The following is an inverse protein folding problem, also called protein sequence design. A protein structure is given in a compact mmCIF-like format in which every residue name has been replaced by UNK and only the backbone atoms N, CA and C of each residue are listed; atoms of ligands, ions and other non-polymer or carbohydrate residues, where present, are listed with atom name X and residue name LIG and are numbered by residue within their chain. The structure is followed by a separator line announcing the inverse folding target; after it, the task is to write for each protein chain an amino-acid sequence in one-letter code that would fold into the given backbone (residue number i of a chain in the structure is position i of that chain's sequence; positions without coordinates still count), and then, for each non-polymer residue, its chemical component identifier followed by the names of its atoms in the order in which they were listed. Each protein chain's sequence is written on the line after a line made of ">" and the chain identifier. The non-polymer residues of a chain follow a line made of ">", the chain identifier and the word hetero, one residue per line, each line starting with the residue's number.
data_IF_937289196418
#
_entry.id   IF_937289196418
#
_cell.length_a   1.000
_cell.length_b   1.000
_cell.length_c   1.000
_cell.angle_alpha   90.00
_cell.angle_beta   90.00
_cell.angle_gamma   90.00
#
_symmetry.space_group_name_H-M   'P 1'
#
loop_
_entity.id
_entity.type
_entity.pdbx_description
1 polymer ?
#
# COMPACT_ATOMS: atom_id res chain seq x y z
N UNK A 1 -24.93 -6.89 10.76
CA UNK A 1 -23.53 -6.61 11.34
C UNK A 1 -22.55 -7.50 10.28
N UNK A 2 -22.46 -8.75 10.97
CA UNK A 2 -21.86 -10.20 10.20
C UNK A 2 -21.55 -9.79 8.55
N UNK A 3 -22.53 -9.95 8.03
CA UNK A 3 -22.56 -9.74 6.55
C UNK A 3 -21.95 -8.54 5.95
N UNK A 4 -22.47 -7.03 6.70
CA UNK A 4 -21.44 -5.92 5.91
C UNK A 4 -20.00 -6.06 6.22
N UNK A 5 -19.22 -6.18 7.31
CA UNK A 5 -18.01 -6.86 7.71
C UNK A 5 -17.31 -7.51 6.04
N UNK A 6 -18.16 -8.46 6.07
CA UNK A 6 -17.74 -9.56 4.95
C UNK A 6 -17.29 -9.03 3.99
N UNK A 7 -18.50 -8.22 3.11
CA UNK A 7 -18.58 -7.18 2.26
C UNK A 7 -17.58 -5.97 2.61
N UNK A 8 -17.07 -5.17 3.69
CA UNK A 8 -16.19 -4.65 3.91
C UNK A 8 -14.85 -5.42 3.62
N UNK A 9 -14.65 -6.14 4.12
CA UNK A 9 -13.20 -7.04 3.78
C UNK A 9 -13.33 -7.62 2.56
N UNK A 10 -14.06 -8.29 2.09
CA UNK A 10 -13.83 -8.83 0.01
C UNK A 10 -13.28 -7.47 -0.71
N UNK A 11 -14.49 -6.14 -0.01
CA UNK A 11 -13.63 -4.97 -0.77
C UNK A 11 -12.25 -4.26 -0.97
N UNK A 12 -11.94 -4.47 0.42
CA UNK A 12 -10.41 -4.48 1.04
C UNK A 12 -9.85 -4.86 0.57
N UNK A 13 -10.17 -6.28 0.50
CA UNK A 13 -9.04 -7.44 -0.24
C UNK A 13 -9.09 -7.02 -1.56
N UNK A 14 -9.70 -7.02 -2.71
CA UNK A 14 -10.14 -6.49 -3.82
C UNK A 14 -8.53 -5.71 -4.32
N UNK A 15 -9.16 -4.47 -3.20
CA UNK A 15 -8.15 -2.85 -3.68
C UNK A 15 -6.92 -3.44 -3.37
N UNK A 16 -6.90 -4.06 -1.92
CA UNK A 16 -5.38 -4.35 -1.59
C UNK A 16 -4.63 -5.30 -2.95
N UNK A 17 -4.73 -6.61 -2.99
CA UNK A 17 -4.22 -7.04 -4.19
C UNK A 17 -4.04 -6.26 -5.58
N UNK A 18 -5.05 -5.45 -6.13
CA UNK A 18 -5.13 -4.19 -6.85
C UNK A 18 -3.84 -3.63 -7.05
N UNK A 19 -3.73 -2.71 -5.45
CA UNK A 19 -3.13 -1.63 -5.65
C UNK A 19 -1.70 -2.47 -5.11
N UNK A 20 -0.89 -3.37 -5.26
CA UNK A 20 0.00 -4.14 -4.94
C UNK A 20 0.40 -4.51 -6.27
N UNK A 21 -0.29 -4.96 -7.11
CA UNK A 21 0.10 -5.04 -9.00
C UNK A 21 0.53 -3.66 -9.16
N UNK A 22 -0.28 -2.59 -9.05
CA UNK A 22 -0.47 -1.43 -9.62
C UNK A 22 1.25 -0.55 -9.29
N UNK A 23 1.63 -0.86 -7.97
CA UNK A 23 2.83 -0.62 -7.25
C UNK A 23 3.95 -1.48 -7.54
N UNK A 24 3.70 -2.49 -8.39
CA UNK A 24 4.70 -3.55 -9.12
C UNK A 24 4.72 -3.02 -10.41
N UNK A 25 3.90 -2.66 -11.13
CA UNK A 25 4.36 -2.26 -12.28
C UNK A 25 4.69 -0.41 -12.33
N UNK A 26 4.49 -0.07 -11.64
CA UNK A 26 5.33 1.56 -11.53
C UNK A 26 6.36 1.23 -10.81
N UNK A 27 6.75 0.19 -9.82
CA UNK A 27 8.35 0.20 -10.01
C UNK A 27 9.09 -0.56 -10.78
N UNK A 28 8.77 -0.72 -11.77
CA UNK A 28 9.77 -1.39 -13.19
C UNK A 28 9.86 -0.02 -14.31
N UNK A 29 8.85 0.58 -14.26
CA UNK A 29 7.99 1.98 -15.73
C UNK A 29 9.07 2.34 -14.89
N UNK A 30 9.40 3.30 -13.79
CA UNK A 30 10.37 4.69 -13.02
C UNK A 30 11.53 3.78 -12.98
N UNK A 31 12.47 3.09 -12.95
CA UNK A 31 13.80 2.66 -13.02
C UNK A 31 13.89 1.94 -14.67
N UNK A 32 15.55 2.58 -14.36
CA UNK A 32 16.09 2.40 -15.86
C UNK A 32 16.13 0.33 -15.62
N UNK A 33 16.41 -0.20 -16.88
CA UNK A 33 16.33 -1.53 -16.87
C UNK A 33 17.25 -1.96 -16.14
N UNK A 34 18.80 -1.50 -16.35
CA UNK A 34 19.53 -2.46 -15.48
C UNK A 34 19.46 -2.43 -14.26
N UNK A 35 18.61 -1.71 -13.29
CA UNK A 35 18.49 -0.91 -12.24
C UNK A 35 17.24 -1.83 -11.28
N UNK A 36 16.21 -2.50 -12.48
CA UNK A 36 15.16 -3.05 -12.17
C UNK A 36 14.84 -4.12 -10.86
N UNK A 37 15.99 -4.89 -11.01
CA UNK A 37 16.40 -5.71 -10.12
C UNK A 37 16.20 -5.39 -8.66
N UNK A 38 17.50 -4.19 -8.33
CA UNK A 38 17.45 -3.79 -7.19
C UNK A 38 15.96 -3.23 -6.74
N UNK A 39 15.46 -2.17 -7.50
CA UNK A 39 14.30 -1.46 -7.24
C UNK A 39 13.30 -2.57 -6.50
N UNK A 40 12.81 -3.75 -7.59
CA UNK A 40 11.85 -4.58 -7.32
C UNK A 40 11.99 -5.02 -5.64
N UNK A 41 13.78 -5.81 -5.56
CA UNK A 41 14.27 -6.17 -4.35
C UNK A 41 13.84 -4.95 -2.93
N UNK A 42 14.33 -3.74 -3.45
CA UNK A 42 13.84 -3.07 -1.91
C UNK A 42 12.45 -2.57 -1.72
N UNK A 43 11.66 -2.44 -2.86
CA UNK A 43 10.54 -2.31 -2.94
C UNK A 43 9.92 -3.55 -1.70
N UNK A 44 10.40 -5.13 -1.95
CA UNK A 44 9.75 -5.86 -1.30
C UNK A 44 9.89 -6.22 -0.13
N UNK A 45 11.71 -4.93 0.28
CA UNK A 45 11.87 -5.01 1.92
C UNK A 45 11.15 -4.23 2.49
N UNK A 46 10.85 -2.67 1.92
CA UNK A 46 9.81 -2.10 2.19
C UNK A 46 8.16 -3.00 2.86
N UNK A 47 7.89 -3.35 1.60
CA UNK A 47 6.76 -4.31 1.73
C UNK A 47 6.59 -5.38 3.16
N UNK A 48 7.79 -6.15 3.36
CA UNK A 48 7.79 -7.07 4.67
C UNK A 48 7.95 -6.50 5.83
N UNK A 49 8.95 -5.20 5.55
CA UNK A 49 9.13 -4.30 6.81
C UNK A 49 7.81 -3.74 7.20
N UNK A 50 7.52 -2.92 6.43
CA UNK A 50 5.60 -2.69 7.04
C UNK A 50 4.70 -3.51 6.82
N UNK A 51 4.59 -4.52 6.65
CA UNK A 51 3.64 -5.81 6.99
C UNK A 51 3.75 -6.36 8.25
N UNK A 52 5.23 -6.32 8.75
CA UNK A 52 5.98 -6.67 9.97
C UNK A 52 5.27 -5.46 10.96
N UNK A 53 5.78 -4.57 10.44
CA UNK A 53 5.34 -3.33 11.53
C UNK A 53 3.89 -3.15 11.92
N UNK A 54 2.77 -3.29 10.69
CA UNK A 54 1.60 -3.40 10.72
C UNK A 54 0.79 -4.23 11.89
N UNK A 55 1.20 -5.58 11.49
CA UNK A 55 1.01 -6.50 12.57
C UNK A 55 1.07 -6.32 13.90
N UNK A 56 2.99 -6.28 14.33
CA UNK A 56 2.87 -5.81 15.92
C UNK A 56 2.35 -4.54 16.44
N UNK A 57 2.16 -3.68 15.49
CA UNK A 57 1.29 -2.13 15.70
C UNK A 57 -0.44 -2.26 16.15
N UNK A 58 -0.97 -3.58 15.57
CA UNK A 58 -2.37 -3.83 15.80
C UNK A 58 -2.19 -4.54 16.98
N UNK A 59 -1.46 -5.62 16.87
CA UNK A 59 -1.78 -6.37 17.93
C UNK A 59 -1.72 -5.75 19.68
N UNK A 60 -0.40 -4.24 19.22
CA UNK A 60 -0.47 -3.30 20.50
C UNK A 60 -1.57 -2.84 20.63
N UNK A 61 -2.02 -2.26 19.93
CA UNK A 61 -3.28 -1.52 19.81
C UNK A 61 -4.68 -2.13 20.46
N UNK A 62 -4.44 -3.24 19.96
CA UNK A 62 -5.81 -4.45 20.11
C UNK A 62 -5.97 -4.83 21.41
N UNK A 63 -4.33 -4.83 22.18
CA UNK A 63 -4.87 -5.23 23.33
C UNK A 63 -4.45 -3.98 24.61
N UNK A 64 -4.33 -2.62 23.82
CA UNK A 64 -4.67 -1.51 24.59
C UNK A 64 -6.09 -0.79 24.19
N UNK A 65 -6.54 -0.31 23.18
CA UNK A 65 -7.43 0.02 22.78
C UNK A 65 -9.13 -0.70 22.34
N UNK A 66 -8.72 -1.82 22.28
CA UNK A 66 -9.36 -2.95 21.97
C UNK A 66 -10.32 -3.24 20.65
N UNK A 67 -10.84 -4.47 20.08
CA UNK A 67 -10.46 -4.72 18.71
C UNK A 67 -11.40 -3.67 17.70
N UNK A 68 -12.13 -2.60 18.29
CA UNK A 68 -13.56 -2.10 17.46
C UNK A 68 -12.47 -1.02 17.38
N UNK A 69 -12.01 0.01 18.18
CA UNK A 69 -10.98 0.94 17.85
C UNK A 69 -9.71 1.11 17.40
N UNK A 70 -9.44 -0.29 17.33
CA UNK A 70 -7.98 -0.64 16.11
C UNK A 70 -8.45 -0.35 15.08
N UNK A 71 -9.54 -1.52 14.49
CA UNK A 71 -9.84 -1.56 13.36
C UNK A 71 -10.11 0.09 12.93
N UNK A 72 -10.65 0.82 13.45
CA UNK A 72 -11.09 2.40 12.88
C UNK A 72 -10.11 2.87 12.86
N UNK A 73 -9.31 3.37 13.65
CA UNK A 73 -8.08 3.61 13.65
C UNK A 73 -6.97 3.06 12.07
N UNK A 74 -6.80 2.03 12.17
CA UNK A 74 -6.16 1.71 10.70
C UNK A 74 -6.85 1.79 9.62
N UNK A 75 -7.80 1.78 9.70
CA UNK A 75 -8.89 1.88 8.08
C UNK A 75 -8.47 3.38 7.75
N UNK A 76 -8.76 4.09 9.25
CA UNK A 76 -8.38 5.41 9.05
C UNK A 76 -7.28 5.91 8.32
N UNK A 77 -6.16 5.28 8.94
CA UNK A 77 -4.87 5.39 8.54
C UNK A 77 -4.59 5.14 6.99
N UNK A 78 -5.26 4.23 5.98
CA UNK A 78 -5.27 3.66 4.81
C UNK A 78 -5.99 4.99 3.76
N UNK A 79 -6.60 5.95 4.76
CA UNK A 79 -6.52 7.02 3.63
C UNK A 79 -5.73 8.15 3.53
N UNK A 80 -4.68 7.80 4.07
CA UNK A 80 -3.36 8.76 3.92
C UNK A 80 -2.28 8.36 3.10
N UNK A 81 -2.83 6.95 2.18
CA UNK A 81 -2.46 6.67 1.01
C UNK A 81 -3.12 7.34 -0.10
N UNK A 82 -3.85 7.79 -0.24
CA UNK A 82 -4.85 8.33 -1.31
C UNK A 82 -3.72 9.98 -1.62
N UNK A 83 -3.60 10.63 -0.71
CA UNK A 83 -2.56 11.95 -0.74
C UNK A 83 -1.65 11.43 -1.43
N UNK A 84 -0.87 10.68 -0.52
CA UNK A 84 0.65 10.03 -0.87
C UNK A 84 0.54 9.69 -2.50
N UNK A 85 -0.17 9.03 -2.80
CA UNK A 85 -0.66 8.67 -4.32
C UNK A 85 -0.72 9.79 -5.17
N UNK A 86 -1.40 10.45 -4.81
CA UNK A 86 -2.04 11.59 -5.69
C UNK A 86 -0.83 12.73 -5.58
N UNK A 87 0.22 12.84 -4.78
CA UNK A 87 1.36 13.67 -4.80
C UNK A 87 2.32 12.62 -5.68
N UNK A 88 2.57 11.76 -5.02
CA UNK A 88 3.83 11.04 -5.89
C UNK A 88 3.48 10.10 -6.93
N UNK A 89 2.81 9.41 -7.01
CA UNK A 89 2.60 8.50 -8.05
C UNK A 89 2.01 9.58 -9.15
N UNK A 90 2.99 10.03 -10.21
CA UNK A 90 2.93 10.28 -11.47
C UNK A 90 2.48 9.41 -12.15
N UNK A 91 1.24 9.69 -13.37
CA UNK A 91 1.04 8.58 -14.29
C UNK A 91 2.53 8.85 -15.67
N UNK A 92 3.40 7.84 -15.95
CA UNK A 92 4.23 7.72 -16.74
C UNK A 92 3.85 7.06 -17.68
N UNK A 93 2.31 6.66 -18.16
CA UNK A 93 2.22 5.65 -19.13
C UNK A 93 1.98 7.22 -20.42
N UNK A 94 3.29 7.02 -21.75
CA UNK A 94 2.93 7.00 -22.61
C UNK A 94 3.78 9.13 -22.23
N UNK A 95 4.36 8.96 -21.58
CA UNK A 95 5.25 10.11 -21.17
C UNK A 95 6.83 9.87 -21.43
N UNK A 96 7.60 10.94 -21.90
CA UNK A 96 8.87 10.30 -21.94
C UNK A 96 9.18 11.00 -20.62
N UNK A 97 9.99 9.53 -19.58
CA UNK A 97 10.86 9.81 -17.97
C UNK A 97 11.59 11.09 -18.04
N UNK A 98 12.14 11.54 -19.56
CA UNK A 98 13.09 12.62 -19.40
C UNK A 98 12.68 13.97 -19.26
N UNK A 99 10.85 13.90 -19.43
CA UNK A 99 10.31 15.48 -19.11
C UNK A 99 9.57 15.23 -17.67
N UNK A 100 9.93 14.69 -16.64
CA UNK A 100 9.29 14.30 -15.43
C UNK A 100 10.63 14.70 -14.78
N UNK A 101 10.40 15.95 -14.02
CA UNK A 101 11.36 16.83 -13.11
C UNK A 101 11.20 16.32 -11.92
#
# INVERSE_FOLDING_TARGET
>A
AFYIVLLGYSLTHISTWGAIGIIRLITIEILPTDRRGTGIGFRSLIGGFGGTLGLILSGVAILFLGLGTTFIIFVMGHFAVIPLAYFFLKETKGVELSEIK
#
